data_IF_263595689482
#
_entry.id   IF_263595689482
#
_cell.length_a   1.000
_cell.length_b   1.000
_cell.length_c   1.000
_cell.angle_alpha   90.00
_cell.angle_beta   90.00
_cell.angle_gamma   90.00
#
_symmetry.space_group_name_H-M   'P 1'
#
loop_
_entity.id
_entity.type
_entity.pdbx_description
1 polymer ?
#
# COMPACT_ATOMS: atom_id res chain seq x y z
N UNK A 1 20.15 -12.52 -35.42
CA UNK A 1 20.63 -11.13 -35.49
C UNK A 1 19.66 -10.62 -36.44
N UNK A 2 18.48 -10.09 -35.99
CA UNK A 2 17.41 -9.02 -36.38
C UNK A 2 17.05 -8.57 -35.26
N UNK A 3 18.23 -7.22 -35.17
CA UNK A 3 17.97 -5.57 -34.91
C UNK A 3 16.47 -4.89 -35.43
N UNK A 4 15.27 -4.99 -34.49
CA UNK A 4 14.51 -3.96 -34.74
C UNK A 4 14.86 -2.73 -34.18
N UNK A 5 15.37 -1.95 -34.64
CA UNK A 5 14.97 -0.60 -34.14
C UNK A 5 13.20 0.14 -34.16
N UNK A 6 13.24 0.11 -32.91
CA UNK A 6 11.64 1.31 -32.54
C UNK A 6 12.48 2.28 -31.94
N UNK A 7 12.76 3.08 -33.03
CA UNK A 7 13.01 4.32 -32.51
C UNK A 7 11.97 6.06 -33.44
N UNK A 8 11.06 6.17 -32.84
CA UNK A 8 10.03 7.18 -33.28
C UNK A 8 9.82 7.79 -32.46
N UNK A 9 11.23 9.21 -32.10
CA UNK A 9 11.04 9.93 -31.50
C UNK A 9 9.55 10.83 -31.28
N UNK A 10 8.76 10.80 -30.47
CA UNK A 10 7.32 11.85 -30.73
C UNK A 10 8.15 13.01 -29.66
N UNK A 11 8.37 14.01 -30.95
CA UNK A 11 8.70 15.26 -30.48
C UNK A 11 7.21 16.01 -30.03
N UNK A 12 7.32 16.71 -28.66
CA UNK A 12 6.73 17.18 -27.99
C UNK A 12 6.59 18.83 -27.82
N UNK A 13 5.44 19.00 -29.29
CA UNK A 13 5.84 21.42 -29.24
C UNK A 13 4.79 21.37 -28.06
N UNK A 14 5.13 22.60 -27.27
CA UNK A 14 4.28 23.24 -26.52
C UNK A 14 3.91 24.66 -27.16
N UNK A 15 2.33 24.82 -27.45
CA UNK A 15 2.07 25.89 -28.15
C UNK A 15 0.94 26.76 -27.04
N UNK A 16 1.20 27.75 -26.47
CA UNK A 16 0.18 28.68 -26.18
C UNK A 16 -0.96 28.73 -26.65
N UNK A 17 -2.48 28.85 -26.27
CA UNK A 17 -3.22 29.64 -27.09
C UNK A 17 -4.02 30.66 -26.36
N UNK A 18 -4.33 31.99 -27.24
CA UNK A 18 -4.26 33.27 -26.74
C UNK A 18 -5.81 33.39 -25.58
N UNK A 19 -6.32 32.07 -25.22
CA UNK A 19 -7.19 32.13 -24.44
C UNK A 19 -6.81 30.82 -23.33
N UNK A 20 -5.65 30.71 -23.21
CA UNK A 20 -5.41 30.71 -21.80
C UNK A 20 -5.58 28.90 -21.46
N UNK A 21 -5.82 28.52 -22.33
CA UNK A 21 -5.40 26.43 -22.39
C UNK A 21 -4.38 26.26 -23.23
N UNK A 22 -3.26 25.43 -22.64
CA UNK A 22 -2.44 25.03 -23.08
C UNK A 22 -2.46 23.69 -23.74
N UNK A 23 -1.53 23.87 -25.08
CA UNK A 23 -1.99 22.93 -26.22
C UNK A 23 -0.17 22.01 -25.87
N UNK A 24 -0.45 20.73 -26.24
CA UNK A 24 0.34 19.86 -26.15
C UNK A 24 0.04 19.11 -27.23
N UNK A 25 0.98 19.28 -28.45
CA UNK A 25 1.00 17.94 -29.59
C UNK A 25 1.98 17.28 -28.99
N UNK A 26 1.16 15.98 -28.85
CA UNK A 26 2.61 14.90 -28.89
C UNK A 26 2.00 13.53 -29.62
N UNK A 27 2.49 13.27 -30.88
CA UNK A 27 2.25 12.72 -31.92
C UNK A 27 1.09 13.32 -32.99
N UNK A 28 1.02 14.11 -32.60
CA UNK A 28 -0.30 14.65 -33.96
C UNK A 28 -1.37 15.01 -33.11
N UNK A 29 -1.52 14.05 -32.01
CA UNK A 29 -2.83 14.21 -31.18
C UNK A 29 -3.41 15.54 -30.40
N UNK A 30 -4.20 16.13 -30.40
CA UNK A 30 -4.77 17.31 -29.85
C UNK A 30 -5.46 16.78 -28.56
N UNK A 31 -4.23 16.95 -27.30
CA UNK A 31 -4.99 16.78 -26.03
C UNK A 31 -5.82 18.20 -25.49
N UNK A 32 -7.16 17.50 -25.28
CA UNK A 32 -8.08 18.90 -24.32
C UNK A 32 -8.00 18.53 -22.99
N UNK A 33 -7.77 18.93 -21.68
CA UNK A 33 -8.12 18.04 -20.88
C UNK A 33 -9.64 18.33 -20.11
N UNK A 34 -9.79 17.14 -19.59
CA UNK A 34 -11.36 17.36 -19.25
C UNK A 34 -12.30 16.82 -20.33
N UNK A 35 -11.97 16.30 -21.48
CA UNK A 35 -13.05 15.85 -22.74
C UNK A 35 -13.62 14.78 -22.12
N UNK A 36 -14.85 14.24 -22.76
CA UNK A 36 -15.87 13.32 -22.03
C UNK A 36 -15.18 12.01 -22.82
N UNK A 37 -14.17 12.17 -23.80
CA UNK A 37 -13.37 10.92 -23.69
C UNK A 37 -12.33 10.47 -23.38
N UNK A 38 -11.71 11.21 -22.41
CA UNK A 38 -10.90 11.13 -21.49
C UNK A 38 -11.33 10.36 -20.17
N UNK A 39 -12.70 10.88 -19.85
CA UNK A 39 -13.68 10.93 -19.05
C UNK A 39 -13.94 9.41 -18.74
N UNK A 40 -14.38 8.83 -20.41
CA UNK A 40 -14.54 7.75 -20.58
C UNK A 40 -13.64 6.49 -20.73
N UNK A 41 -12.19 7.00 -21.21
CA UNK A 41 -10.80 6.09 -20.86
C UNK A 41 -10.83 5.80 -19.81
N UNK A 42 -10.91 7.19 -18.87
CA UNK A 42 -10.20 6.68 -17.45
C UNK A 42 -11.33 5.84 -17.12
N UNK A 43 -12.85 6.13 -17.17
CA UNK A 43 -14.02 4.87 -16.35
C UNK A 43 -13.28 3.53 -16.65
N UNK A 44 -13.05 3.57 -17.63
CA UNK A 44 -12.79 2.32 -18.48
C UNK A 44 -11.28 1.61 -17.96
N UNK A 45 -10.34 2.49 -17.41
CA UNK A 45 -9.12 2.04 -17.20
C UNK A 45 -9.58 1.84 -15.29
N UNK A 46 -10.32 2.66 -14.66
CA UNK A 46 -10.62 2.10 -13.29
C UNK A 46 -11.31 0.93 -13.18
N UNK A 47 -11.87 0.63 -14.47
CA UNK A 47 -13.05 -0.97 -14.21
C UNK A 47 -12.11 -2.01 -14.45
N UNK A 48 -11.23 -1.59 -15.24
CA UNK A 48 -10.15 -2.91 -15.79
C UNK A 48 -9.00 -3.14 -13.95
N UNK A 49 -8.32 -2.05 -13.92
CA UNK A 49 -7.13 -1.59 -12.86
C UNK A 49 -7.34 -1.98 -11.68
N UNK A 50 -8.62 -0.95 -11.39
CA UNK A 50 -8.79 -1.08 -10.13
C UNK A 50 -9.25 -2.70 -9.35
N UNK A 51 -10.39 -2.95 -9.63
CA UNK A 51 -11.11 -4.44 -8.99
C UNK A 51 -10.53 -5.46 -8.67
N UNK A 52 -8.84 -5.38 -9.84
CA UNK A 52 -8.82 -6.74 -10.06
C UNK A 52 -7.21 -6.31 -8.86
N UNK A 53 -6.67 -5.31 -9.08
CA UNK A 53 -5.34 -4.67 -8.19
C UNK A 53 -5.99 -5.24 -6.60
N UNK A 54 -7.49 -4.86 -6.48
CA UNK A 54 -8.19 -4.86 -4.98
C UNK A 54 -8.54 -6.49 -4.83
N UNK A 55 -8.79 -6.77 -5.86
CA UNK A 55 -9.14 -8.59 -5.18
C UNK A 55 -7.50 -9.32 -5.11
N UNK A 56 -6.91 -9.02 -6.05
CA UNK A 56 -5.05 -9.53 -5.18
C UNK A 56 -4.80 -8.97 -4.16
N UNK A 57 -5.22 -7.90 -3.54
CA UNK A 57 -4.77 -7.20 -2.40
C UNK A 57 -5.41 -7.81 -1.18
N UNK A 58 -6.67 -8.01 -1.34
CA UNK A 58 -7.64 -9.03 -0.46
C UNK A 58 -7.35 -10.13 -0.07
N UNK A 59 -6.75 -10.86 -0.89
CA UNK A 59 -6.33 -12.02 -1.44
C UNK A 59 -5.07 -12.60 -0.68
N UNK A 60 -4.43 -11.18 -0.67
CA UNK A 60 -3.09 -11.24 -0.27
C UNK A 60 -2.84 -11.62 1.50
N UNK A 61 -3.45 -12.38 2.00
CA UNK A 61 -3.53 -12.45 3.58
C UNK A 61 -2.32 -12.33 4.20
N UNK A 62 -1.84 -11.59 4.71
CA UNK A 62 -0.47 -11.03 5.55
C UNK A 62 -0.94 -11.60 6.80
N UNK A 63 -2.35 -11.41 7.38
CA UNK A 63 -2.11 -11.52 8.82
C UNK A 63 -2.51 -13.27 9.10
N UNK A 64 -2.17 -14.16 8.42
CA UNK A 64 -2.62 -15.67 8.75
C UNK A 64 -1.90 -16.29 9.23
N UNK A 65 -0.69 -15.73 9.59
CA UNK A 65 0.36 -16.64 11.17
C UNK A 65 -0.07 -16.09 12.38
N UNK A 66 -0.94 -14.39 12.51
CA UNK A 66 -1.30 -14.45 14.18
C UNK A 66 -2.65 -16.04 13.83
N UNK A 67 -3.70 -15.89 13.19
CA UNK A 67 -4.74 -16.90 13.04
C UNK A 67 -3.97 -18.11 13.41
N UNK A 68 -3.03 -18.76 12.33
CA UNK A 68 -2.25 -19.78 12.93
C UNK A 68 -1.40 -19.79 14.07
N UNK A 69 -1.17 -19.06 14.58
CA UNK A 69 -1.13 -19.35 16.33
C UNK A 69 -2.11 -19.71 17.04
N UNK A 70 -2.90 -18.90 16.64
CA UNK A 70 -4.49 -19.38 17.36
C UNK A 70 -4.76 -20.75 17.02
N UNK A 71 -4.55 -21.06 15.74
CA UNK A 71 -5.15 -22.00 15.16
C UNK A 71 -4.04 -23.13 15.91
N UNK A 72 -3.12 -23.19 16.84
CA UNK A 72 -2.37 -23.88 17.79
C UNK A 72 -1.00 -24.30 16.84
N UNK A 73 -0.63 -23.47 16.14
CA UNK A 73 0.92 -23.45 15.33
C UNK A 73 1.80 -23.27 16.54
N UNK A 74 2.21 -22.56 17.40
CA UNK A 74 2.95 -22.53 18.22
C UNK A 74 3.14 -23.96 19.09
N UNK A 75 2.10 -25.02 19.47
CA UNK A 75 2.47 -26.05 20.28
C UNK A 75 2.86 -26.91 19.42
N UNK A 76 1.93 -27.21 18.03
CA UNK A 76 2.20 -27.92 17.04
C UNK A 76 3.55 -28.09 16.25
N UNK A 77 4.69 -26.44 16.35
CA UNK A 77 5.97 -26.92 15.85
C UNK A 77 6.86 -26.13 16.91
N UNK A 78 6.49 -26.61 18.15
CA UNK A 78 7.01 -26.86 19.68
C UNK A 78 7.89 -25.15 20.03
N UNK A 79 7.16 -24.17 19.03
CA UNK A 79 7.75 -22.99 19.23
C UNK A 79 7.57 -22.03 20.72
N UNK A 80 9.32 -21.85 21.37
CA UNK A 80 8.89 -20.66 22.00
C UNK A 80 8.80 -19.16 21.22
N UNK A 81 8.16 -18.35 22.60
CA UNK A 81 7.83 -17.11 21.99
C UNK A 81 8.71 -15.82 21.61
N UNK A 82 10.03 -16.56 21.92
CA UNK A 82 11.48 -15.74 21.15
C UNK A 82 11.34 -16.11 19.84
N UNK A 83 11.05 -17.34 19.43
CA UNK A 83 11.19 -18.39 18.51
C UNK A 83 10.15 -17.36 17.39
N UNK A 84 8.92 -17.31 17.85
CA UNK A 84 7.61 -17.13 16.94
C UNK A 84 7.80 -15.89 16.51
N UNK A 85 8.77 -14.90 17.46
CA UNK A 85 8.98 -13.42 17.32
C UNK A 85 10.36 -13.51 16.01
N UNK A 86 11.22 -14.57 16.20
CA UNK A 86 12.38 -14.55 14.73
C UNK A 86 11.25 -14.85 14.11
N UNK A 87 10.53 -15.61 13.92
CA UNK A 87 9.22 -16.47 12.25
C UNK A 87 8.47 -15.04 11.63
N UNK A 88 8.42 -14.18 12.88
CA UNK A 88 7.53 -13.04 12.41
C UNK A 88 8.69 -12.04 11.82
N UNK A 89 9.50 -12.00 12.36
CA UNK A 89 10.66 -10.63 12.12
C UNK A 89 11.56 -11.16 10.63
N UNK A 90 11.56 -12.69 10.22
CA UNK A 90 12.64 -12.96 9.36
C UNK A 90 11.95 -12.62 7.97
N UNK A 91 10.53 -12.68 7.95
CA UNK A 91 9.58 -12.15 6.82
C UNK A 91 10.61 -10.72 6.24
N UNK A 92 10.61 -9.69 7.07
CA UNK A 92 10.50 -8.46 6.47
C UNK A 92 11.80 -7.99 5.97
N UNK A 93 12.94 -9.29 6.86
CA UNK A 93 14.02 -9.03 6.09
C UNK A 93 14.37 -9.40 4.54
N UNK A 94 13.67 -10.49 4.32
CA UNK A 94 13.29 -10.98 2.83
C UNK A 94 12.79 -9.91 1.94
N UNK A 95 11.83 -9.57 2.60
CA UNK A 95 10.42 -8.12 1.90
C UNK A 95 11.74 -6.74 1.33
N UNK A 96 12.53 -6.70 2.60
CA UNK A 96 13.43 -5.18 2.60
C UNK A 96 14.74 -5.64 1.30
N UNK A 97 15.35 -6.95 1.41
CA UNK A 97 16.29 -7.11 0.11
C UNK A 97 15.88 -7.12 -0.98
N UNK A 98 14.49 -7.62 -1.36
CA UNK A 98 14.36 -8.09 -2.48
C UNK A 98 12.91 -6.87 -3.28
N UNK A 99 12.86 -5.78 -2.37
CA UNK A 99 12.12 -5.11 -2.78
C UNK A 99 12.24 -3.72 -4.16
N UNK A 100 14.16 -3.33 -3.73
CA UNK A 100 14.21 -2.67 -4.85
C UNK A 100 15.07 -3.57 -5.98
N UNK A 101 15.46 -4.59 -5.78
CA UNK A 101 15.30 -5.54 -6.75
C UNK A 101 13.90 -5.64 -7.54
N UNK A 102 12.90 -6.26 -7.10
CA UNK A 102 12.18 -6.54 -7.47
C UNK A 102 11.41 -5.48 -8.85
N UNK A 103 11.26 -4.28 -8.05
CA UNK A 103 10.87 -2.42 -9.16
C UNK A 103 11.62 -2.40 -9.78
N UNK A 104 12.98 -2.70 -9.78
CA UNK A 104 13.99 -2.56 -10.98
C UNK A 104 13.48 -3.21 -12.14
N UNK A 105 13.39 -4.74 -11.56
CA UNK A 105 12.77 -5.98 -12.56
C UNK A 105 11.47 -5.70 -13.23
N UNK A 106 10.21 -4.56 -12.36
CA UNK A 106 9.18 -4.19 -13.01
C UNK A 106 9.09 -3.11 -13.89
N UNK A 107 9.77 -2.06 -13.38
CA UNK A 107 10.14 -1.08 -14.55
C UNK A 107 10.38 -1.38 -16.10
N UNK A 108 10.66 -2.38 -16.39
CA UNK A 108 11.34 -2.78 -17.37
C UNK A 108 10.82 -4.26 -17.79
N UNK A 109 9.83 -5.26 -17.40
CA UNK A 109 8.76 -6.00 -17.48
C UNK A 109 7.51 -5.58 -18.01
N UNK A 110 6.69 -6.52 -17.89
CA UNK A 110 5.18 -6.66 -18.10
C UNK A 110 4.51 -6.79 -16.61
N UNK A 111 3.93 -5.72 -16.08
CA UNK A 111 2.76 -5.48 -15.27
C UNK A 111 2.29 -6.75 -14.97
N UNK A 112 1.22 -6.73 -16.33
CA UNK A 112 0.18 -8.33 -16.39
C UNK A 112 0.74 -9.46 -16.13
N UNK A 113 2.09 -9.94 -16.55
CA UNK A 113 2.87 -11.28 -16.24
C UNK A 113 3.73 -10.85 -14.81
N UNK A 114 4.34 -9.77 -13.97
CA UNK A 114 4.94 -9.85 -13.20
C UNK A 114 4.41 -9.83 -11.98
N UNK A 115 3.33 -9.16 -11.20
CA UNK A 115 2.37 -8.62 -10.44
C UNK A 115 1.89 -10.05 -10.30
N UNK A 116 0.83 -10.42 -11.12
CA UNK A 116 0.66 -12.42 -11.10
C UNK A 116 1.68 -13.36 -10.98
N UNK A 117 2.99 -13.31 -11.24
CA UNK A 117 3.65 -14.42 -11.28
C UNK A 117 4.29 -14.37 -9.64
N UNK A 118 4.65 -12.79 -8.99
CA UNK A 118 4.84 -12.90 -7.62
C UNK A 118 3.96 -13.84 -7.03
N UNK A 119 2.27 -13.24 -6.63
CA UNK A 119 0.82 -13.59 -6.43
C UNK A 119 1.07 -15.14 -6.37
N UNK A 120 1.58 -15.86 -7.53
CA UNK A 120 0.96 -17.28 -7.66
C UNK A 120 2.03 -17.78 -7.11
N UNK A 121 3.30 -17.19 -6.92
CA UNK A 121 4.55 -18.04 -6.58
C UNK A 121 4.35 -18.03 -4.69
N UNK A 122 3.87 -16.85 -4.58
CA UNK A 122 3.32 -16.59 -2.94
C UNK A 122 2.32 -17.47 -2.26
N UNK A 123 1.06 -17.89 -3.55
CA UNK A 123 -0.02 -18.50 -3.16
C UNK A 123 0.63 -20.34 -2.91
N UNK A 124 1.18 -20.57 -4.17
CA UNK A 124 1.90 -21.60 -4.20
C UNK A 124 3.10 -22.11 -3.06
N UNK A 125 3.60 -20.90 -2.62
CA UNK A 125 4.95 -21.52 -1.31
C UNK A 125 3.58 -21.76 -0.20
N UNK A 126 2.62 -20.83 0.17
CA UNK A 126 1.78 -21.07 0.83
C UNK A 126 0.95 -22.22 0.76
N UNK A 127 0.81 -22.81 -0.18
CA UNK A 127 -0.10 -24.26 -0.02
C UNK A 127 1.32 -25.33 0.32
N UNK A 128 2.52 -24.93 -0.17
CA UNK A 128 3.42 -25.42 0.37
C UNK A 128 3.69 -25.94 2.07
N UNK A 129 3.42 -24.77 3.15
CA UNK A 129 3.41 -24.49 4.02
C UNK A 129 2.63 -25.68 4.83
N UNK A 130 1.94 -26.39 3.90
CA UNK A 130 1.40 -27.56 4.90
C UNK A 130 2.61 -28.68 5.50
N UNK A 131 3.72 -28.90 4.43
CA UNK A 131 4.96 -29.62 4.33
C UNK A 131 5.89 -29.29 5.99
N UNK A 132 6.13 -28.21 6.54
CA UNK A 132 7.13 -27.52 7.53
C UNK A 132 6.22 -28.40 8.84
N UNK A 133 7.12 -28.65 9.52
CA UNK A 133 7.21 -29.27 10.73
C UNK A 133 8.47 -28.95 11.47
N UNK A 134 8.55 -28.12 11.40
CA UNK A 134 9.77 -27.15 12.33
C UNK A 134 10.31 -26.74 11.97
N UNK A 135 10.57 -25.66 13.39
CA UNK A 135 11.15 -24.06 13.24
C UNK A 135 12.29 -23.55 12.26
N UNK A 136 13.37 -24.49 11.90
CA UNK A 136 14.06 -24.13 10.38
C UNK A 136 13.27 -23.82 9.21
N UNK A 137 12.47 -24.92 8.94
CA UNK A 137 11.31 -24.79 7.87
C UNK A 137 10.70 -23.75 7.86
N UNK A 138 10.01 -23.09 8.90
CA UNK A 138 9.03 -22.12 9.04
C UNK A 138 9.85 -20.68 8.67
N UNK A 139 11.59 -20.49 9.23
CA UNK A 139 12.13 -19.60 9.27
C UNK A 139 12.39 -19.66 7.55
N UNK A 140 12.57 -20.57 7.61
CA UNK A 140 13.27 -20.95 5.52
C UNK A 140 11.75 -19.99 4.74
N UNK A 141 10.78 -20.81 4.95
CA UNK A 141 9.55 -20.30 4.25
C UNK A 141 9.23 -18.86 4.63
N UNK A 142 9.03 -18.43 5.25
CA UNK A 142 9.06 -16.94 5.79
C UNK A 142 9.95 -15.69 5.07
N UNK A 143 11.49 -16.56 5.27
CA UNK A 143 12.13 -15.31 4.44
C UNK A 143 12.02 -15.44 3.36
N UNK A 144 11.94 -16.69 2.12
CA UNK A 144 11.59 -16.84 1.20
C UNK A 144 10.19 -15.78 0.71
N UNK A 145 9.45 -16.46 0.71
CA UNK A 145 8.10 -15.98 0.99
C UNK A 145 8.09 -14.14 1.03
N UNK A 146 8.36 -13.49 2.07
CA UNK A 146 9.05 -11.97 2.16
C UNK A 146 9.81 -11.56 0.79
N UNK A 147 11.06 -12.02 0.77
CA UNK A 147 11.35 -12.50 -0.83
C UNK A 147 10.81 -12.00 -1.91
N UNK A 148 9.64 -13.12 -2.42
CA UNK A 148 8.84 -13.22 -3.44
C UNK A 148 7.96 -11.68 -3.12
N UNK A 149 6.96 -11.43 -1.86
CA UNK A 149 6.04 -10.61 -1.53
C UNK A 149 6.36 -9.05 -2.07
N UNK A 150 8.25 -9.19 -1.56
CA UNK A 150 8.34 -7.71 -1.68
C UNK A 150 7.89 -6.66 -3.09
N UNK A 151 7.56 -7.18 -4.47
CA UNK A 151 7.93 -6.55 -5.51
C UNK A 151 6.16 -6.01 -5.70
N UNK A 152 5.23 -7.00 -4.68
CA UNK A 152 3.83 -6.82 -4.99
C UNK A 152 3.19 -5.30 -4.58
N UNK A 153 3.58 -5.02 -3.78
CA UNK A 153 2.92 -3.64 -3.07
C UNK A 153 3.51 -2.09 -3.82
N UNK A 154 4.91 -2.22 -3.95
CA UNK A 154 5.34 -1.32 -4.44
C UNK A 154 5.39 -1.25 -5.98
N UNK A 155 5.05 -2.46 -6.84
CA UNK A 155 4.60 -3.01 -8.11
C UNK A 155 3.34 -1.98 -8.32
N UNK A 156 2.32 -2.34 -7.63
CA UNK A 156 0.88 -1.57 -7.74
C UNK A 156 1.19 -0.47 -7.65
N UNK A 157 1.95 0.06 -6.81
CA UNK A 157 2.29 1.57 -6.49
C UNK A 157 3.07 2.73 -7.90
N UNK A 158 3.88 1.49 -8.72
CA UNK A 158 4.50 1.55 -9.72
C UNK A 158 3.46 1.61 -11.25
N UNK A 159 2.44 0.95 -10.62
CA UNK A 159 1.27 0.28 -11.80
C UNK A 159 0.75 1.47 -12.41
N UNK A 160 -0.33 2.05 -10.54
CA UNK A 160 -0.68 3.29 -10.54
C UNK A 160 -0.17 4.25 -10.71
N UNK A 161 0.63 4.70 -10.78
CA UNK A 161 1.25 5.76 -11.13
C UNK A 161 1.82 6.01 -13.01
N UNK A 162 2.02 5.02 -13.41
CA UNK A 162 1.97 4.79 -14.77
C UNK A 162 0.37 4.98 -15.53
N UNK A 163 -0.39 4.81 -15.01
CA UNK A 163 -1.76 5.21 -16.00
C UNK A 163 -2.73 6.34 -15.04
N UNK A 164 -2.34 6.80 -13.99
CA UNK A 164 -3.18 8.22 -13.53
C UNK A 164 -2.49 9.27 -13.62
N UNK A 165 -2.79 10.39 -13.67
CA UNK A 165 -2.09 11.35 -13.18
C UNK A 165 -2.19 11.76 -11.68
N UNK A 166 -1.53 12.73 -11.34
CA UNK A 166 -1.07 13.06 -9.79
C UNK A 166 -2.49 13.51 -9.29
N UNK A 167 -3.60 14.34 -9.98
CA UNK A 167 -4.39 14.57 -9.42
C UNK A 167 -5.42 13.50 -9.40
N UNK A 168 -5.23 12.90 -9.78
CA UNK A 168 -6.13 11.87 -9.53
C UNK A 168 -5.82 10.65 -9.11
N UNK A 169 -4.90 10.22 -8.44
CA UNK A 169 -4.32 9.46 -7.92
C UNK A 169 -4.86 8.67 -6.40
N UNK A 170 -4.85 9.82 -5.57
CA UNK A 170 -5.02 9.78 -4.15
C UNK A 170 -6.45 9.23 -3.92
N UNK A 171 -7.25 9.39 -4.79
CA UNK A 171 -8.89 8.96 -4.25
C UNK A 171 -8.44 7.05 -5.26
N UNK A 172 -7.61 6.40 -5.54
CA UNK A 172 -7.74 5.73 -6.15
C UNK A 172 -6.44 4.41 -5.55
N UNK A 173 -5.35 5.62 -4.76
CA UNK A 173 -4.83 4.53 -3.58
C UNK A 173 -5.15 4.23 -2.32
N UNK A 174 -6.45 5.71 -2.17
CA UNK A 174 -7.18 5.25 -0.65
C UNK A 174 -8.05 4.12 -1.30
N UNK A 175 -8.73 3.84 -2.61
CA UNK A 175 -9.55 2.47 -2.93
C UNK A 175 -9.20 1.45 -2.34
N UNK A 176 -7.65 1.10 -3.16
CA UNK A 176 -6.74 0.10 -2.91
C UNK A 176 -6.62 -0.13 -1.51
N UNK A 177 -6.04 0.69 -0.67
CA UNK A 177 -5.71 0.63 0.90
C UNK A 177 -7.03 -0.18 1.07
N UNK A 178 -8.20 0.31 1.07
CA UNK A 178 -9.54 -0.21 1.55
C UNK A 178 -9.57 -2.02 1.74
N UNK A 179 -9.12 -2.50 0.60
CA UNK A 179 -8.83 -3.65 0.43
C UNK A 179 -7.63 -4.64 2.01
N UNK A 180 -7.17 -3.52 2.45
CA UNK A 180 -6.10 -3.85 3.18
C UNK A 180 -7.07 -4.18 4.84
N UNK A 181 -7.99 -3.34 4.74
CA UNK A 181 -9.23 -3.24 5.91
C UNK A 181 -10.13 -4.03 6.01
N UNK A 182 -10.90 -4.39 4.50
CA UNK A 182 -11.67 -5.68 4.12
C UNK A 182 -10.72 -6.99 4.66
N UNK A 183 -9.74 -7.39 4.28
CA UNK A 183 -9.07 -8.35 4.28
C UNK A 183 -8.71 -8.42 5.79
N UNK A 184 -8.32 -7.63 6.56
CA UNK A 184 -8.39 -7.93 8.20
C UNK A 184 -9.41 -8.15 8.95
N UNK A 185 -10.60 -7.66 8.13
CA UNK A 185 -12.07 -7.36 8.73
C UNK A 185 -12.56 -9.31 8.53
N UNK A 186 -12.68 -9.61 7.22
CA UNK A 186 -12.37 -11.22 7.15
C UNK A 186 -11.92 -12.53 7.26
N UNK A 187 -10.73 -11.59 7.15
CA UNK A 187 -9.24 -12.98 7.30
C UNK A 187 -9.34 -13.35 8.71
N UNK A 188 -9.83 -12.94 9.81
CA UNK A 188 -9.94 -13.34 11.03
C UNK A 188 -11.27 -14.70 10.56
N UNK A 189 -12.44 -13.72 9.79
CA UNK A 189 -13.50 -14.93 10.37
C UNK A 189 -12.93 -16.18 9.50
N UNK A 190 -12.78 -15.97 8.79
CA UNK A 190 -12.35 -16.96 7.38
C UNK A 190 -11.82 -17.66 8.48
N UNK A 191 -10.35 -17.45 8.75
CA UNK A 191 -9.17 -18.08 9.53
C UNK A 191 -10.03 -19.26 10.46
N UNK A 192 -11.36 -18.26 11.46
CA UNK A 192 -12.10 -19.33 12.73
C UNK A 192 -12.97 -20.09 12.32
N UNK A 193 -13.22 -19.95 10.99
CA UNK A 193 -14.45 -21.31 10.10
C UNK A 193 -13.44 -22.10 10.14
N UNK A 194 -12.26 -21.85 9.01
CA UNK A 194 -11.36 -22.91 8.61
C UNK A 194 -10.74 -23.85 9.85
N UNK A 195 -10.50 -23.35 11.07
CA UNK A 195 -9.60 -23.92 11.84
C UNK A 195 -10.66 -24.69 12.87
N UNK A 196 -11.53 -24.17 12.70
CA UNK A 196 -12.91 -25.11 13.66
C UNK A 196 -13.05 -26.20 12.77
N UNK A 197 -13.59 -26.01 11.88
CA UNK A 197 -14.06 -27.04 10.28
C UNK A 197 -12.73 -27.77 10.26
N UNK A 198 -11.69 -27.94 10.07
CA UNK A 198 -11.09 -28.54 9.41
C UNK A 198 -10.24 -29.25 10.34
N UNK A 199 -9.77 -28.81 11.59
CA UNK A 199 -8.85 -29.71 12.72
C UNK A 199 -9.38 -30.78 12.77
N UNK A 200 -8.01 -31.77 12.26
CA UNK A 200 -7.79 -33.01 12.11
C UNK A 200 -8.61 -33.48 10.42
N UNK A 201 -8.95 -33.31 10.08
CA UNK A 201 -9.15 -33.56 8.63
C UNK A 201 -7.94 -33.48 8.07
N UNK A 202 -7.97 -35.11 7.25
CA UNK A 202 -6.80 -35.06 6.49
C UNK A 202 -5.42 -35.78 7.16
N UNK A 203 -5.36 -35.76 8.61
CA UNK A 203 -4.49 -36.07 9.48
C UNK A 203 -3.64 -34.71 9.77
N UNK A 204 -4.00 -33.67 9.74
CA UNK A 204 -3.47 -32.24 8.99
C UNK A 204 -4.50 -31.14 10.51
N UNK A 205 -3.45 -30.39 10.86
CA UNK A 205 -4.17 -29.38 11.80
C UNK A 205 -4.80 -28.01 10.85
N UNK A 206 -5.32 -27.72 11.28
CA UNK A 206 -6.73 -26.68 11.43
C UNK A 206 -5.86 -25.38 10.49
N UNK A 207 -4.80 -25.07 11.50
CA UNK A 207 -3.90 -23.87 10.52
C UNK A 207 -2.60 -24.01 9.45
N UNK A 208 -2.81 -25.17 8.88
CA UNK A 208 -1.95 -25.70 7.76
C UNK A 208 -3.29 -25.81 6.78
N UNK A 209 -4.64 -26.09 6.78
CA UNK A 209 -5.43 -25.81 6.42
C UNK A 209 -5.58 -24.15 5.56
N UNK A 210 -5.69 -23.61 6.47
CA UNK A 210 -5.92 -22.42 6.69
C UNK A 210 -4.67 -22.01 5.81
N UNK A 211 -2.89 -21.93 5.45
CA UNK A 211 -2.50 -21.94 3.94
C UNK A 211 -2.24 -22.49 3.17
N UNK A 212 -3.41 -23.59 3.08
CA UNK A 212 -3.99 -24.46 1.35
C UNK A 212 -4.43 -23.62 1.43
N UNK A 213 -6.06 -23.03 1.66
CA UNK A 213 -7.01 -22.55 0.93
C UNK A 213 -7.10 -21.03 0.76
N UNK A 214 -6.57 -20.81 1.85
CA UNK A 214 -6.12 -18.94 1.61
C UNK A 214 -4.84 -18.94 -0.07
N UNK A 215 -3.88 -19.60 0.41
CA UNK A 215 -3.02 -20.18 -0.94
C UNK A 215 -3.25 -20.27 -2.15
N UNK A 216 -4.43 -21.51 -2.09
CA UNK A 216 -5.04 -21.86 -3.44
C UNK A 216 -6.04 -20.89 -3.65
N UNK A 217 -6.69 -19.70 -3.14
CA UNK A 217 -7.46 -19.15 -3.68
C UNK A 217 -6.90 -17.63 -4.11
N UNK A 218 -5.91 -17.72 -3.82
CA UNK A 218 -4.40 -16.25 -3.79
C UNK A 218 -3.98 -16.78 -5.32
N UNK A 219 -3.64 -18.37 -5.76
CA UNK A 219 -3.31 -18.80 -6.87
C UNK A 219 -4.18 -18.31 -8.11
N UNK A 220 -5.59 -18.78 -7.88
CA UNK A 220 -6.76 -18.99 -8.74
C UNK A 220 -7.26 -17.69 -8.90
N UNK A 221 -7.17 -16.56 -8.00
CA UNK A 221 -7.01 -15.30 -9.03
C UNK A 221 -6.02 -14.50 -8.87
N UNK A 222 -4.48 -14.67 -8.98
CA UNK A 222 -3.53 -14.65 -9.49
C UNK A 222 -3.63 -14.90 -11.08
N UNK A 223 -3.89 -16.35 -11.10
CA UNK A 223 -4.27 -16.89 -12.84
C UNK A 223 -5.17 -16.02 -13.64
N UNK A 224 -6.04 -15.64 -13.41
CA UNK A 224 -7.01 -14.78 -13.41
C UNK A 224 -6.45 -13.73 -13.86
N UNK A 225 -5.77 -13.02 -13.08
CA UNK A 225 -5.20 -11.64 -13.03
C UNK A 225 -4.18 -11.59 -14.86
N UNK A 226 -3.56 -12.72 -14.63
CA UNK A 226 -2.88 -12.50 -15.87
C UNK A 226 -3.59 -11.99 -17.76
N UNK A 227 -4.85 -12.75 -17.41
CA UNK A 227 -5.76 -12.08 -18.05
C UNK A 227 -6.37 -10.93 -18.32
N UNK A 228 -6.78 -10.21 -17.55
CA UNK A 228 -7.49 -8.89 -16.65
C UNK A 228 -6.73 -7.81 -16.56
N UNK A 229 -5.36 -7.83 -15.71
CA UNK A 229 -4.16 -6.96 -15.09
C UNK A 229 -3.52 -5.99 -16.99
N UNK A 230 -4.08 -4.99 -17.07
CA UNK A 230 -3.37 -4.13 -18.09
C UNK A 230 -1.78 -4.11 -17.92
N UNK A 231 -0.98 -3.89 -19.11
CA UNK A 231 0.51 -3.54 -19.33
C UNK A 231 0.45 -1.96 -18.96
N UNK A 232 1.62 -1.96 -19.79
CA UNK A 232 1.71 0.19 -19.18
C UNK A 232 0.52 0.13 -20.69
N UNK A 233 0.47 1.85 -21.05
CA UNK A 233 -0.27 2.37 -21.39
C UNK A 233 -0.42 2.17 -22.95
N UNK A 234 1.39 2.44 -23.69
CA UNK A 234 2.00 2.07 -24.26
C UNK A 234 1.81 0.79 -24.81
N UNK A 235 1.46 -0.26 -24.43
CA UNK A 235 2.26 -1.92 -24.88
C UNK A 235 0.54 -2.61 -24.69
N UNK A 236 -0.52 -1.96 -23.98
CA UNK A 236 -1.47 -2.89 -23.84
C UNK A 236 -2.63 -2.92 -25.08
N UNK A 237 -3.08 -4.25 -25.33
CA UNK A 237 -4.26 -5.21 -26.03
C UNK A 237 -5.23 -4.41 -26.28
N UNK A 238 -5.52 -4.07 -25.12
CA UNK A 238 -7.24 -3.66 -24.91
C UNK A 238 -8.15 -2.27 -25.37
N UNK A 239 -7.07 -1.43 -25.48
CA UNK A 239 -7.36 -0.36 -25.54
C UNK A 239 -7.72 0.13 -27.20
N UNK A 240 -8.27 0.66 -27.71
CA UNK A 240 -8.10 1.02 -29.85
C UNK A 240 -6.94 2.09 -29.63
N UNK A 241 -5.53 2.40 -30.94
CA UNK A 241 -4.98 3.27 -31.37
C UNK A 241 -5.33 4.64 -30.97
N UNK A 242 -6.38 5.00 -31.16
CA UNK A 242 -7.19 6.27 -30.68
C UNK A 242 -6.83 6.54 -29.18
N UNK A 243 -7.54 5.65 -28.21
CA UNK A 243 -7.72 5.43 -27.16
C UNK A 243 -5.86 5.29 -26.39
N UNK A 244 -5.05 4.72 -26.57
CA UNK A 244 -3.68 4.80 -26.82
C UNK A 244 -2.76 5.57 -26.59
N UNK A 245 -3.31 6.39 -28.54
CA UNK A 245 -2.87 7.95 -28.15
C UNK A 245 -3.07 9.34 -27.20
N UNK A 246 -4.42 8.79 -26.74
CA UNK A 246 -5.07 9.66 -25.57
C UNK A 246 -4.25 9.54 -24.50
N UNK A 247 -3.98 8.20 -24.23
CA UNK A 247 -3.63 7.78 -22.87
C UNK A 247 -2.38 8.04 -22.70
N UNK A 248 -1.48 8.36 -23.64
CA UNK A 248 0.32 8.48 -23.69
C UNK A 248 -0.08 10.34 -23.70
N UNK A 249 -0.81 10.67 -24.30
CA UNK A 249 -0.43 12.17 -24.42
C UNK A 249 -0.82 12.76 -23.18
N UNK A 250 -2.27 12.06 -22.06
CA UNK A 250 -3.06 12.37 -20.77
C UNK A 250 -1.49 12.70 -20.08
N UNK A 251 -0.63 11.76 -19.97
CA UNK A 251 0.20 11.18 -19.15
C UNK A 251 1.38 12.30 -19.72
N UNK A 252 1.88 12.56 -20.60
CA UNK A 252 3.45 13.52 -21.17
C UNK A 252 2.50 14.95 -20.32
N UNK A 253 1.45 15.13 -20.27
CA UNK A 253 1.00 16.10 -19.71
C UNK A 253 1.68 16.66 -17.96
N UNK A 254 2.04 15.60 -17.53
CA UNK A 254 2.65 15.78 -15.98
C UNK A 254 3.81 14.93 -15.95
N UNK A 255 4.42 14.14 -16.80
CA UNK A 255 5.73 13.59 -16.67
C UNK A 255 7.11 13.92 -17.68
N UNK A 256 7.87 14.76 -17.40
CA UNK A 256 8.75 14.62 -18.09
C UNK A 256 9.67 13.36 -18.25
N UNK A 257 9.30 12.91 -19.70
CA UNK A 257 10.36 12.02 -20.54
C UNK A 257 11.95 11.63 -19.54
N UNK A 258 11.51 11.12 -18.42
CA UNK A 258 13.03 11.04 -17.72
C UNK A 258 13.97 9.95 -18.75
N UNK A 259 15.30 10.69 -18.96
CA UNK A 259 16.48 10.07 -19.36
C UNK A 259 16.32 8.34 -19.19
N UNK A 260 16.59 7.78 -20.44
CA UNK A 260 17.09 6.13 -20.54
C UNK A 260 18.47 6.21 -19.71
N UNK A 261 17.70 6.43 -17.90
CA UNK A 261 19.07 5.87 -16.98
C UNK A 261 19.22 4.11 -16.87
N UNK A 262 20.49 3.90 -16.61
CA UNK A 262 21.10 2.72 -16.52
C UNK A 262 19.76 1.91 -14.72
N UNK A 263 19.98 1.22 -14.67
CA UNK A 263 19.45 0.61 -13.09
C UNK A 263 20.14 0.76 -12.10
N UNK A 264 21.59 1.14 -12.48
CA UNK A 264 23.29 1.47 -11.39
C UNK A 264 22.52 3.05 -11.38
N UNK A 265 22.80 3.60 -12.53
CA UNK A 265 22.62 5.30 -12.23
C UNK A 265 21.07 5.81 -11.88
N UNK A 266 20.05 5.48 -12.47
CA UNK A 266 18.74 5.10 -11.17
C UNK A 266 18.84 4.87 -9.94
N UNK A 267 19.59 4.03 -9.47
CA UNK A 267 19.57 3.31 -7.99
C UNK A 267 20.74 4.77 -7.30
N UNK A 268 21.70 4.58 -7.64
CA UNK A 268 22.32 6.46 -7.16
C UNK A 268 21.97 7.66 -7.34
N UNK A 269 21.11 7.91 -8.35
CA UNK A 269 20.69 8.91 -8.72
C UNK A 269 19.50 8.98 -7.36
N UNK A 270 18.42 7.96 -7.12
CA UNK A 270 17.20 7.73 -6.00
C UNK A 270 18.39 7.50 -4.23
N UNK A 271 19.41 7.35 -4.11
CA UNK A 271 20.25 7.00 -2.93
C UNK A 271 20.69 9.07 -2.70
N UNK A 272 20.79 9.73 -3.77
CA UNK A 272 21.38 10.30 -3.58
C UNK A 272 20.44 11.75 -3.77
N UNK A 273 19.30 11.52 -4.03
CA UNK A 273 17.91 12.19 -4.02
C UNK A 273 17.38 12.71 -2.11
N UNK A 274 17.80 13.89 -1.86
CA UNK A 274 17.53 14.18 -0.14
C UNK A 274 15.89 13.78 0.35
N UNK A 275 14.89 13.83 -1.24
CA UNK A 275 13.45 13.51 -0.95
C UNK A 275 13.53 12.13 -0.86
N UNK A 276 14.19 11.05 -1.02
CA UNK A 276 14.24 9.67 -0.72
C UNK A 276 14.25 9.81 0.82
N UNK A 277 15.14 10.45 1.33
CA UNK A 277 15.45 9.73 3.04
C UNK A 277 14.60 10.45 3.69
N UNK A 278 14.05 11.81 3.41
CA UNK A 278 13.12 12.44 3.77
C UNK A 278 11.48 11.89 3.72
N UNK A 279 10.64 11.62 2.87
CA UNK A 279 9.83 10.76 2.63
C UNK A 279 9.81 9.20 3.15
N UNK A 280 11.44 8.86 3.18
CA UNK A 280 11.51 7.22 3.77
C UNK A 280 10.82 7.55 5.95
N UNK A 281 11.42 8.71 6.17
CA UNK A 281 11.18 8.79 7.32
C UNK A 281 10.03 9.51 7.57
N UNK A 282 9.31 10.05 6.86
CA UNK A 282 7.54 10.40 6.73
C UNK A 282 7.03 9.01 6.99
N UNK A 283 7.64 8.37 6.20
CA UNK A 283 6.67 7.06 5.81
C UNK A 283 6.75 5.55 7.07
N UNK A 284 7.48 5.67 7.54
CA UNK A 284 8.18 5.36 8.68
C UNK A 284 7.67 5.58 9.55
N UNK A 285 7.18 7.10 9.90
CA UNK A 285 6.67 7.63 11.16
C UNK A 285 5.27 7.03 10.87
N UNK A 286 4.52 7.13 9.78
CA UNK A 286 3.28 7.02 9.64
C UNK A 286 3.12 5.50 10.06
N UNK A 287 3.61 4.49 9.08
CA UNK A 287 3.26 3.44 9.06
C UNK A 287 3.55 2.82 10.69
N UNK A 288 4.74 3.60 11.64
CA UNK A 288 4.76 3.33 12.49
C UNK A 288 3.83 3.18 14.20
N UNK A 289 3.07 4.68 13.49
CA UNK A 289 1.47 4.97 14.02
C UNK A 289 0.37 3.89 13.86
N UNK A 290 0.67 3.24 12.64
CA UNK A 290 -0.42 2.52 11.89
C UNK A 290 -0.16 0.99 12.71
N UNK A 291 1.04 0.86 13.40
CA UNK A 291 0.51 -1.12 14.15
C UNK A 291 0.10 -0.87 15.26
N UNK A 292 -0.87 0.61 15.68
CA UNK A 292 -2.04 0.09 16.98
C UNK A 292 -3.03 -0.42 16.00
N UNK A 293 -2.97 -1.17 15.08
CA UNK A 293 -4.09 -1.73 14.24
C UNK A 293 -4.32 -2.84 15.36
N UNK A 294 -2.76 -3.69 15.52
CA UNK A 294 -2.67 -5.24 15.98
C UNK A 294 -3.43 -5.14 17.36
N UNK A 295 -3.39 -3.86 18.49
CA UNK A 295 -3.84 -3.21 19.22
C UNK A 295 -5.45 -2.86 19.59
N UNK A 296 -6.23 -2.92 19.01
CA UNK A 296 -7.53 -2.85 18.62
C UNK A 296 -8.25 -3.44 19.12
N UNK A 297 -8.25 -5.00 19.58
CA UNK A 297 -9.02 -5.80 20.18
C UNK A 297 -8.57 -6.07 21.91
N UNK A 298 -7.49 -5.50 22.14
CA UNK A 298 -6.61 -5.11 23.37
C UNK A 298 -7.45 -4.01 24.10
N UNK A 299 -7.23 -2.79 23.17
CA UNK A 299 -7.86 -1.57 23.26
C UNK A 299 -9.00 -1.23 23.71
N UNK A 300 -10.02 -2.10 23.07
CA UNK A 300 -11.16 -2.59 23.20
C UNK A 300 -11.81 -3.52 24.35
N UNK A 301 -10.91 -4.05 24.84
CA UNK A 301 -10.69 -4.73 26.15
C UNK A 301 -10.61 -3.94 27.65
N UNK A 302 -9.66 -3.04 26.77
CA UNK A 302 -9.44 -1.98 27.88
C UNK A 302 -10.72 -0.95 28.45
N UNK A 303 -11.62 -0.46 27.37
CA UNK A 303 -12.47 -0.06 27.69
C UNK A 303 -14.08 -0.85 27.91
N UNK A 304 -13.70 -2.31 28.46
CA UNK A 304 -14.50 -3.10 28.99
C UNK A 304 -15.23 -4.08 28.43
N UNK A 305 -15.30 -4.51 26.95
CA UNK A 305 -15.58 -4.93 26.22
C UNK A 305 -15.33 -6.33 26.59
N UNK A 306 -15.74 -7.29 26.20
CA UNK A 306 -15.27 -8.63 26.61
C UNK A 306 -15.19 -9.82 25.61
N UNK A 307 -14.43 -10.83 25.28
CA UNK A 307 -14.91 -11.96 24.61
C UNK A 307 -15.31 -11.25 23.26
N UNK A 308 -16.18 -11.77 22.36
CA UNK A 308 -16.57 -11.63 20.96
C UNK A 308 -16.72 -10.48 20.74
N UNK A 309 -17.19 -9.42 21.60
CA UNK A 309 -18.03 -8.23 21.92
C UNK A 309 -16.75 -7.09 21.62
N UNK A 310 -15.31 -7.44 21.66
CA UNK A 310 -14.31 -6.74 21.78
C UNK A 310 -13.62 -6.65 20.73
N UNK A 311 -13.65 -7.67 19.62
CA UNK A 311 -13.39 -8.22 18.27
C UNK A 311 -14.73 -7.12 17.35
N UNK A 312 -15.63 -7.56 17.68
CA UNK A 312 -16.88 -6.74 17.09
C UNK A 312 -16.84 -5.20 17.25
N UNK A 313 -16.54 -5.01 18.49
CA UNK A 313 -16.14 -2.96 18.55
C UNK A 313 -14.76 -2.69 17.53
N UNK A 314 -14.18 -3.49 16.61
CA UNK A 314 -13.18 -2.86 16.10
C UNK A 314 -13.53 -2.83 14.60
N UNK A 315 -14.78 -3.30 14.73
CA UNK A 315 -15.56 -3.16 13.10
C UNK A 315 -15.51 -1.69 12.26
N UNK A 316 -16.34 -0.83 13.66
CA UNK A 316 -16.81 0.35 13.38
C UNK A 316 -15.59 1.35 13.17
N UNK A 317 -14.40 0.86 13.59
CA UNK A 317 -12.96 1.28 13.29
C UNK A 317 -12.46 1.58 12.01
N UNK A 318 -12.54 0.58 11.67
CA UNK A 318 -12.26 0.60 10.16
C UNK A 318 -13.92 0.84 8.84
N UNK A 319 -14.55 1.05 9.27
CA UNK A 319 -15.74 1.22 8.69
C UNK A 319 -15.73 2.69 8.42
N UNK A 320 -15.34 3.79 9.80
CA UNK A 320 -14.89 5.13 9.95
C UNK A 320 -13.94 5.28 9.04
N UNK A 321 -12.95 4.48 9.49
CA UNK A 321 -11.13 4.90 8.82
C UNK A 321 -11.60 4.63 7.20
N UNK A 322 -12.34 4.17 6.50
CA UNK A 322 -12.58 3.80 5.06
C UNK A 322 -13.33 5.09 4.85
N UNK A 323 -14.57 5.14 4.86
CA UNK A 323 -15.42 6.73 4.77
C UNK A 323 -14.43 7.76 5.08
N UNK A 324 -13.64 7.90 5.85
CA UNK A 324 -13.46 9.47 5.71
C UNK A 324 -11.87 9.04 4.98
N UNK A 325 -11.33 8.19 4.93
CA UNK A 325 -10.02 7.74 3.79
C UNK A 325 -10.47 8.30 2.28
N UNK A 326 -11.59 7.68 1.89
CA UNK A 326 -11.96 7.62 0.68
C UNK A 326 -12.50 8.66 0.37
N UNK A 327 -13.04 9.55 1.34
CA UNK A 327 -13.89 11.08 1.07
C UNK A 327 -12.56 11.92 1.07
N UNK A 328 -11.80 11.77 1.71
CA UNK A 328 -10.25 12.64 2.10
C UNK A 328 -9.30 12.12 0.49
N UNK A 329 -9.39 11.34 0.26
CA UNK A 329 -8.68 11.03 -0.78
C UNK A 329 -9.27 11.66 -2.31
N UNK A 330 -10.27 11.92 -2.42
CA UNK A 330 -11.16 12.60 -3.14
C UNK A 330 -11.03 14.53 -3.09
N UNK A 331 -10.98 14.56 -1.83
CA UNK A 331 -10.97 15.80 -1.59
C UNK A 331 -9.20 16.20 -1.91
N UNK A 332 -8.42 15.52 -1.82
CA UNK A 332 -7.31 15.73 -2.38
C UNK A 332 -6.92 15.72 -3.42
N UNK A 333 -7.40 14.59 -4.36
CA UNK A 333 -7.27 14.71 -5.73
C UNK A 333 -7.83 16.41 -6.20
N UNK A 334 -9.20 16.28 -6.25
CA UNK A 334 -9.48 18.14 -6.00
C UNK A 334 -9.20 19.08 -5.81
N UNK A 335 -8.38 19.39 -4.39
CA UNK A 335 -7.57 20.13 -4.19
C UNK A 335 -6.16 20.67 -4.46
N UNK A 336 -5.66 19.24 -5.37
CA UNK A 336 -4.25 19.21 -5.39
C UNK A 336 -3.63 18.99 -4.10
N UNK A 337 -3.87 19.48 -3.46
CA UNK A 337 -3.14 19.62 -2.10
C UNK A 337 -2.82 18.95 -0.94
N UNK A 338 -2.25 17.15 -1.84
CA UNK A 338 -1.65 16.22 -1.08
C UNK A 338 -1.27 16.61 0.40
N UNK A 339 -0.97 17.19 0.52
CA UNK A 339 0.20 17.41 1.78
C UNK A 339 -0.47 18.28 3.00
N UNK A 340 -1.22 19.08 2.70
CA UNK A 340 -2.19 19.96 3.46
C UNK A 340 -3.35 18.90 3.93
N UNK A 341 -3.69 18.00 3.59
CA UNK A 341 -4.69 16.57 3.45
C UNK A 341 -4.03 15.78 4.32
N UNK A 342 -2.42 15.61 4.16
CA UNK A 342 -2.33 14.44 5.32
C UNK A 342 -1.67 14.72 6.50
N UNK A 343 -1.71 16.15 6.41
CA UNK A 343 -1.41 17.26 7.80
C UNK A 343 -2.58 17.46 8.86
N UNK A 344 -3.65 17.65 7.53
CA UNK A 344 -4.79 17.47 8.56
C UNK A 344 -5.17 16.72 9.16
N UNK A 345 -5.11 15.37 8.77
CA UNK A 345 -5.32 13.86 9.44
C UNK A 345 -3.89 13.35 9.98
N UNK A 346 -3.10 14.01 10.27
CA UNK A 346 -1.97 14.02 11.28
C UNK A 346 -2.50 14.72 12.40
N UNK A 347 -2.89 16.21 11.98
CA UNK A 347 -3.96 17.10 13.53
C UNK A 347 -4.44 16.27 13.71
N UNK A 348 -5.99 15.71 13.30
CA UNK A 348 -6.81 15.17 13.66
C UNK A 348 -6.49 13.79 14.55
N UNK A 349 -5.27 12.76 14.04
CA UNK A 349 -4.60 12.13 15.33
C UNK A 349 -4.27 12.37 16.09
N UNK A 350 -3.47 13.26 16.24
CA UNK A 350 -2.90 13.82 17.36
C UNK A 350 -4.02 14.23 18.31
N UNK A 351 -5.00 14.96 18.51
CA UNK A 351 -5.87 15.50 19.41
C UNK A 351 -6.39 13.90 19.55
N UNK A 352 -6.83 13.33 18.40
CA UNK A 352 -7.58 11.64 18.96
C UNK A 352 -7.01 10.94 19.54
N UNK A 353 -5.54 11.17 20.22
CA UNK A 353 -4.96 10.05 20.63
C UNK A 353 -4.44 10.93 21.98
N UNK A 354 -4.52 12.10 21.75
CA UNK A 354 -4.43 13.57 23.57
C UNK A 354 -5.47 12.75 24.23
N UNK A 355 -6.97 13.35 23.12
CA UNK A 355 -8.14 12.54 24.24
C UNK A 355 -8.15 11.61 24.67
N UNK A 356 -7.95 10.15 23.84
CA UNK A 356 -7.59 9.13 24.13
C UNK A 356 -6.78 8.38 25.67
N UNK A 357 -5.99 9.97 26.04
CA UNK A 357 -4.59 9.63 26.79
C UNK A 357 -5.34 9.98 28.62
N UNK A 358 -5.84 11.41 28.25
CA UNK A 358 -6.80 12.29 28.84
C UNK A 358 -7.70 12.36 29.92
N UNK A 359 -8.68 11.40 28.77
CA UNK A 359 -10.15 11.47 29.05
C UNK A 359 -9.92 10.17 29.72
N UNK A 360 -11.24 10.03 30.57
CA UNK A 360 -11.54 8.47 31.36
C UNK A 360 -12.69 8.18 30.84
N UNK A 361 -13.75 8.98 30.29
CA UNK A 361 -15.31 8.27 29.86
C UNK A 361 -14.85 7.49 28.66
N UNK A 362 -15.19 6.03 29.28
CA UNK A 362 -15.04 5.03 27.79
C UNK A 362 -15.88 5.32 26.47
N UNK A 363 -16.88 6.07 26.40
CA UNK A 363 -17.40 6.48 24.68
C UNK A 363 -16.70 7.37 24.21
N UNK A 364 -16.30 8.15 24.99
CA UNK A 364 -15.18 9.24 24.27
C UNK A 364 -13.92 8.62 23.84
N UNK A 365 -13.53 7.99 24.47
CA UNK A 365 -12.18 7.34 24.04
C UNK A 365 -12.12 6.38 22.64
N UNK A 366 -13.93 5.55 22.91
CA UNK A 366 -14.30 4.53 21.72
C UNK A 366 -14.16 5.32 20.42
N UNK A 367 -15.39 6.16 20.87
CA UNK A 367 -15.14 7.55 19.50
C UNK A 367 -13.90 8.21 19.08
N UNK A 368 -13.14 8.65 19.95
CA UNK A 368 -11.88 9.26 19.14
C UNK A 368 -10.84 8.46 18.98
N UNK A 369 -10.76 6.59 19.34
CA UNK A 369 -10.30 5.61 18.36
C UNK A 369 -10.69 5.38 16.76
N UNK A 370 -11.55 5.50 17.07
CA UNK A 370 -12.43 5.47 15.64
C UNK A 370 -11.77 7.01 14.79
N UNK A 371 -12.06 7.86 15.27
CA UNK A 371 -11.27 9.32 14.34
C UNK A 371 -9.94 8.85 14.41
N UNK A 372 -9.32 8.69 15.06
CA UNK A 372 -7.65 8.51 15.60
C UNK A 372 -7.05 7.14 14.24
N UNK A 373 -8.02 5.62 14.56
CA UNK A 373 -7.88 5.13 13.27
C UNK A 373 -8.03 5.78 11.50
N UNK A 374 -9.43 6.69 11.67
CA UNK A 374 -9.18 7.52 10.50
C UNK A 374 -8.07 7.94 9.94
N UNK A 375 -7.60 9.10 10.73
CA UNK A 375 -6.81 9.62 10.33
C UNK A 375 -5.44 9.02 9.91
N UNK A 376 -5.16 7.88 10.88
CA UNK A 376 -3.82 6.93 10.03
C UNK A 376 -4.87 6.19 8.68
N UNK A 377 -5.60 5.71 8.41
CA UNK A 377 -5.68 4.92 7.29
C UNK A 377 -5.78 6.17 5.90
N UNK A 378 -6.35 7.49 6.44
CA UNK A 378 -6.22 9.08 5.54
C UNK A 378 -4.67 8.57 5.03
N UNK A 379 -3.79 9.28 5.94
CA UNK A 379 -2.69 9.85 6.35
C UNK A 379 -1.88 8.93 5.70
N UNK A 380 -1.56 7.71 5.78
CA UNK A 380 -1.01 6.87 4.48
C UNK A 380 -1.20 6.35 3.31
N UNK A 381 -2.17 6.23 2.70
CA UNK A 381 -2.69 6.37 1.17
C UNK A 381 -2.27 7.47 0.41
N UNK A 382 -2.87 8.89 0.75
CA UNK A 382 -2.38 9.68 0.39
C UNK A 382 -1.05 10.66 0.85
N UNK A 383 -0.36 10.19 1.67
CA UNK A 383 0.95 10.04 1.91
C UNK A 383 1.75 9.51 0.46
N UNK A 384 1.70 8.00 0.57
CA UNK A 384 1.99 7.12 -0.73
C UNK A 384 1.41 7.74 -1.87
N UNK A 385 0.03 8.18 -2.06
CA UNK A 385 0.05 8.98 -3.45
C UNK A 385 0.90 10.51 -3.83
N UNK A 386 1.18 11.18 -2.62
CA UNK A 386 2.68 12.41 -2.40
C UNK A 386 3.10 11.57 -3.40
N UNK A 387 4.12 10.78 -2.70
CA UNK A 387 5.38 10.41 -2.57
C UNK A 387 5.90 9.78 -4.30
N UNK A 388 4.39 9.26 -4.80
CA UNK A 388 4.72 8.55 -6.00
C UNK A 388 4.70 9.83 -7.01
N UNK A 389 4.64 11.01 -6.59
CA UNK A 389 4.34 11.93 -7.93
C UNK A 389 5.49 13.25 -7.21
N UNK A 390 6.36 12.71 -6.19
CA UNK A 390 7.48 13.91 -6.09
C UNK A 390 8.97 13.24 -7.01
N UNK A 391 8.43 11.83 -7.44
CA UNK A 391 10.10 10.94 -8.15
C UNK A 391 9.63 11.22 -9.60
N UNK A 392 10.79 11.94 -10.81
CA UNK A 392 10.45 11.69 -11.68
C UNK A 392 10.98 10.47 -12.28
N UNK A 393 10.82 9.94 -13.90
CA UNK A 393 11.17 8.95 -14.33
C UNK A 393 10.93 7.57 -13.93
N UNK A 394 10.79 6.70 -14.63
CA UNK A 394 9.75 6.03 -14.27
C UNK A 394 10.77 4.83 -13.31
N UNK A 395 12.16 4.25 -13.29
CA UNK A 395 13.25 3.81 -12.72
C UNK A 395 13.07 4.39 -11.75
N UNK A 396 13.61 5.81 -11.44
CA UNK A 396 14.35 6.36 -10.43
C UNK A 396 12.72 6.49 -9.43
N UNK A 397 11.55 6.41 -9.88
CA UNK A 397 10.56 6.82 -9.30
C UNK A 397 10.44 4.82 -8.38
N UNK A 398 10.27 3.87 -9.29
CA UNK A 398 10.19 2.59 -9.27
C UNK A 398 11.20 1.80 -7.32
N UNK A 399 12.35 2.75 -7.85
CA UNK A 399 13.24 2.48 -6.96
C UNK A 399 12.91 3.31 -5.28
N UNK A 400 12.84 4.68 -5.75
CA UNK A 400 12.78 5.64 -4.83
C UNK A 400 11.05 4.81 -4.00
N UNK A 401 10.15 4.39 -4.55
CA UNK A 401 9.07 4.11 -4.03
C UNK A 401 9.78 2.81 -3.42
N UNK A 402 10.24 1.86 -3.42
CA UNK A 402 11.04 0.56 -3.38
C UNK A 402 11.48 0.51 -2.20
N UNK A 403 12.82 1.78 -1.74
CA UNK A 403 13.80 2.08 -0.94
C UNK A 403 12.74 2.26 0.42
N UNK A 404 11.55 3.45 0.23
CA UNK A 404 10.69 4.04 1.43
C UNK A 404 9.66 3.17 1.60
N UNK A 405 9.39 2.34 0.76
CA UNK A 405 8.40 1.66 1.62
C UNK A 405 9.16 0.25 2.16
N UNK A 406 10.28 -0.14 1.78
CA UNK A 406 10.80 -0.93 2.83
C UNK A 406 11.06 -0.82 4.08
N UNK A 407 12.02 0.46 4.09
CA UNK A 407 12.33 1.16 5.67
C UNK A 407 11.12 1.75 6.27
N UNK A 408 10.06 2.15 5.54
CA UNK A 408 8.40 2.12 6.12
C UNK A 408 8.02 1.17 6.96
N UNK A 409 8.24 -0.37 6.64
CA UNK A 409 7.62 -1.52 6.54
C UNK A 409 8.64 -2.20 7.91
N UNK A 410 9.58 -1.33 8.27
CA UNK A 410 10.63 -1.53 9.52
C UNK A 410 9.80 -1.74 11.04
N UNK A 411 9.01 -0.30 10.38
CA UNK A 411 7.87 0.05 11.25
C UNK A 411 7.27 -0.78 12.70
N UNK A 412 6.81 -2.07 11.73
CA UNK A 412 6.12 -2.92 11.93
C UNK A 412 6.76 -4.06 12.95
N UNK A 413 8.25 -4.11 13.09
CA UNK A 413 8.87 -4.83 13.88
C UNK A 413 9.46 -4.17 15.42
N UNK A 414 9.39 -2.69 15.39
CA UNK A 414 9.22 -2.21 16.87
C UNK A 414 8.16 -1.58 17.56
N UNK A 415 7.06 -1.44 16.22
CA UNK A 415 5.74 -0.88 16.73
C UNK A 415 4.96 -2.06 17.41
N UNK A 416 5.38 -2.96 17.67
CA UNK A 416 4.98 -4.69 18.79
C UNK A 416 4.97 -3.79 19.95
N UNK A 417 6.03 -3.30 20.16
CA UNK A 417 6.40 -3.11 21.53
C UNK A 417 5.90 -1.45 22.40
N UNK A 418 4.98 -0.84 21.48
CA UNK A 418 4.36 0.80 21.78
C UNK A 418 3.06 0.42 22.98
N UNK A 419 2.57 -0.93 23.21
CA UNK A 419 1.51 -1.04 23.93
C UNK A 419 1.61 -1.99 24.88
N UNK A 420 2.56 -2.38 25.86
CA UNK A 420 2.93 -3.09 26.70
C UNK A 420 1.84 -3.37 28.17
N UNK A 421 1.33 -4.70 28.50
CA UNK A 421 0.07 -5.75 29.17
C UNK A 421 0.07 -4.07 30.39
N UNK A 422 1.65 -4.36 31.31
CA UNK A 422 1.27 -3.42 32.22
C UNK A 422 0.79 -2.31 32.33
N UNK A 423 0.86 -1.31 31.14
CA UNK A 423 -0.20 -0.08 31.25
C UNK A 423 -1.41 -0.33 30.85
N UNK A 424 -1.98 -1.90 30.59
CA UNK A 424 -3.50 -1.36 30.74
C UNK A 424 -3.90 -1.18 32.43
N UNK A 425 -5.38 -0.63 31.91
CA UNK A 425 -6.25 -0.75 31.03
C UNK A 425 -5.91 0.67 30.28
N UNK A 426 -5.55 1.84 30.51
CA UNK A 426 -5.25 2.99 29.65
C UNK A 426 -4.37 3.15 28.66
N UNK A 427 -3.34 1.80 28.30
CA UNK A 427 -2.36 2.11 27.47
C UNK A 427 -2.06 3.36 27.37
N UNK A 428 -1.56 4.36 28.36
CA UNK A 428 -1.37 6.23 28.49
C UNK A 428 0.11 6.21 27.33
N UNK A 429 1.33 5.29 27.59
CA UNK A 429 2.57 5.07 26.95
C UNK A 429 2.22 4.65 25.83
N UNK A 430 1.45 3.92 25.77
CA UNK A 430 0.71 3.78 24.10
C UNK A 430 0.50 5.07 23.40
N UNK A 431 -0.68 5.46 23.75
CA UNK A 431 -0.92 6.54 23.28
C UNK A 431 -0.29 7.91 23.12
N UNK A 432 0.83 8.34 24.12
CA UNK A 432 1.57 9.24 24.10
C UNK A 432 2.64 8.46 23.11
N UNK A 433 3.24 8.02 22.53
CA UNK A 433 4.26 7.82 21.87
C UNK A 433 3.64 7.94 20.34
N UNK A 434 2.43 6.86 20.17
CA UNK A 434 1.68 6.73 18.92
C UNK A 434 1.58 8.58 18.78
N UNK A 435 1.36 9.64 19.74
CA UNK A 435 0.93 11.06 19.53
C UNK A 435 2.08 11.79 19.40
N UNK A 436 3.15 11.13 19.62
CA UNK A 436 4.77 12.11 19.39
C UNK A 436 4.81 11.79 17.78
N UNK A 437 4.90 10.68 17.74
CA UNK A 437 5.08 10.05 16.51
C UNK A 437 4.30 10.91 15.19
N UNK A 438 3.11 10.56 15.64
CA UNK A 438 2.09 11.48 14.65
C UNK A 438 1.96 12.65 14.30
N UNK A 439 2.78 13.57 15.79
CA UNK A 439 3.07 15.23 15.71
C UNK A 439 4.56 14.90 15.16
N UNK A 440 5.65 14.45 15.35
CA UNK A 440 6.14 14.46 14.51
C UNK A 440 6.07 14.29 12.61
N UNK A 441 5.21 13.00 12.53
CA UNK A 441 5.05 13.55 10.89
C UNK A 441 4.10 14.57 10.62
N UNK A 442 3.57 15.22 11.24
CA UNK A 442 2.70 16.49 10.88
C UNK A 442 4.04 17.69 10.52
N UNK A 443 4.52 17.73 11.25
CA UNK A 443 6.11 18.66 11.85
C UNK A 443 6.60 18.02 10.18
N UNK A 444 7.33 16.38 9.94
CA UNK A 444 8.09 16.50 8.72
C UNK A 444 7.52 16.95 7.49
N UNK A 445 6.18 16.53 7.36
CA UNK A 445 5.11 17.06 6.47
C UNK A 445 5.22 18.64 6.12
N UNK A 446 5.15 19.35 7.08
CA UNK A 446 5.13 20.76 7.41
C UNK A 446 5.92 21.12 6.28
N UNK A 447 7.38 20.91 6.79
CA UNK A 447 8.98 20.94 6.47
C UNK A 447 9.61 20.75 5.31
N UNK A 448 8.46 19.85 4.71
CA UNK A 448 8.53 18.78 3.54
C UNK A 448 7.96 19.71 2.35
N UNK A 449 6.65 19.90 2.63
CA UNK A 449 5.60 21.15 1.57
C UNK A 449 6.41 22.61 1.49
N UNK A 450 7.00 22.86 2.62
CA UNK A 450 7.42 24.64 3.00
C UNK A 450 8.82 24.55 2.10
N UNK A 451 9.45 23.59 2.14
CA UNK A 451 11.22 23.37 1.24
C UNK A 451 10.83 22.81 -0.03
N UNK A 452 9.68 22.07 -0.36
CA UNK A 452 9.46 21.40 -1.99
C UNK A 452 8.00 21.84 -2.45
N UNK A 453 7.52 22.59 -1.87
CA UNK A 453 6.05 22.56 -2.33
C UNK A 453 5.10 21.25 -2.66
N UNK A 454 4.02 20.91 -3.09
CA UNK A 454 3.40 20.38 -3.82
C UNK A 454 3.97 20.27 -5.31
N UNK A 455 4.84 21.11 -5.95
CA UNK A 455 5.66 21.14 -7.27
C UNK A 455 6.15 20.05 -7.68
N UNK A 456 4.66 19.11 -7.61
CA UNK A 456 4.71 18.42 -9.59
C UNK A 456 3.81 18.76 -10.55
N UNK A 457 3.87 20.27 -10.08
CA UNK A 457 2.78 20.81 -11.05
C UNK A 457 2.93 22.19 -11.06
N UNK A 458 4.03 22.66 -12.22
CA UNK A 458 3.11 24.27 -12.74
C UNK A 458 3.25 23.90 -13.91
N UNK A 459 1.54 24.07 -14.52
CA UNK A 459 0.79 23.67 -15.43
C UNK A 459 0.11 23.61 -15.37
N UNK A 460 -1.20 23.33 -14.82
CA UNK A 460 -2.80 23.30 -14.64
C UNK A 460 -2.98 24.25 -14.53
N UNK A 461 -3.91 25.01 -15.35
CA UNK A 461 -4.68 26.05 -14.39
C UNK A 461 -5.43 25.89 -13.35
N UNK A 462 -5.74 26.35 -11.96
CA UNK A 462 -6.48 26.32 -11.20
C UNK A 462 -8.09 27.09 -11.53
N UNK A 463 -8.90 25.92 -11.76
CA UNK A 463 -10.52 26.16 -12.04
C UNK A 463 -10.93 26.99 -10.60
#
# INVERSE_FOLDING_TARGET
MNNVDIDEKHDIQHVELENGSTKLESGGYNYVPGSDDEKRLVRKIDRHLLPMLWLMYVFNYRTNIGNAKVGGMEKDLHLTSSQYSLVLSIFFVGYLLNEVPCNMILSRSKPSIFLPTVMVLWGGMSVGAKGINSLGGMVAFRMVLGLVEAGFFPGVMLLLSCWYKPAELSKRIALFYTASLVSGAFGGLLAGGIIQGMEGLGNTRGWKWLFIIEGSLTVVIAIAAYFVLPNYPTTTKWLSEAEKELAVARLAVGHEEGSDMTHGEAFMAALKDPKTWVFMLIYNVLNSVGTISYFFPTLMSGLGYKGRTAQFMTVPIYVVALVISVANGWNADRTGQKAYTVLGACCCGVISFIICATVHNNAVRYTFICFGGAAIWTSVPIFLSWMVTMFQGRESRAISIAIINGFGNLASVYGSFFWPAKDAPRYVKGFSITTSLIGLAAVLVALTKWKYQDKGFAGIPRR
#
